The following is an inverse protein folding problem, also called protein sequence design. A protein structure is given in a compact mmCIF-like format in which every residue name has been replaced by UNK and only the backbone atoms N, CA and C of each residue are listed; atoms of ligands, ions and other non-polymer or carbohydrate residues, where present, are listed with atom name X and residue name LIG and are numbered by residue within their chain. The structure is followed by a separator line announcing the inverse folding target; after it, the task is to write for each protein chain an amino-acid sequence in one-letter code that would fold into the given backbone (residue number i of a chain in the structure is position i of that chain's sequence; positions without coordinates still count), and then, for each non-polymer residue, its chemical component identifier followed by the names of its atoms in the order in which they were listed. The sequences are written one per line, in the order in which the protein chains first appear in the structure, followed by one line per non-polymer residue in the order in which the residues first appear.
data_IF_878791799451
#
_entry.id   IF_878791799451
#
_cell.length_a   1.000
_cell.length_b   1.000
_cell.length_c   1.000
_cell.angle_alpha   90.00
_cell.angle_beta   90.00
_cell.angle_gamma   90.00
#
_symmetry.space_group_name_H-M   'P 1'
#
loop_
_entity.id
_entity.type
_entity.pdbx_description
1 polymer ?
#
# COMPACT_ATOMS: atom_id res chain seq x y z
N UNK A 1 10.44 -8.91 3.33
CA UNK A 1 10.49 -7.73 3.88
C UNK A 1 9.05 -7.23 3.82
N UNK A 2 8.54 -8.02 5.16
CA UNK A 2 6.76 -8.12 5.23
C UNK A 2 6.22 -6.54 5.77
N UNK A 3 5.54 -6.13 4.65
CA UNK A 3 4.67 -4.92 5.11
C UNK A 3 3.60 -4.86 6.01
N UNK A 4 3.72 -3.75 6.80
CA UNK A 4 2.34 -3.47 7.97
C UNK A 4 1.43 -2.49 7.35
N UNK A 5 0.49 -2.86 7.27
CA UNK A 5 -0.57 -2.17 7.23
C UNK A 5 -1.60 -1.95 8.08
N UNK A 6 -2.27 -1.23 8.05
CA UNK A 6 -3.40 -0.75 9.01
C UNK A 6 -4.58 -1.25 8.16
N UNK A 7 -5.76 -2.10 9.03
CA UNK A 7 -6.44 -2.67 8.33
C UNK A 7 -7.89 -2.17 8.96
N UNK A 8 -9.07 -2.01 8.63
CA UNK A 8 -10.50 -1.83 9.23
C UNK A 8 -10.34 -3.23 10.36
N UNK A 9 -10.97 -2.94 11.47
CA UNK A 9 -11.52 -4.00 12.40
C UNK A 9 -12.66 -4.03 12.26
N UNK A 10 -13.47 -5.61 12.03
CA UNK A 10 -14.85 -5.31 12.29
C UNK A 10 -15.01 -5.54 14.09
N UNK A 11 -15.65 -5.40 14.56
CA UNK A 11 -16.52 -5.74 16.02
C UNK A 11 -17.13 -6.65 16.29
N UNK A 12 -16.71 -7.84 16.74
CA UNK A 12 -17.38 -9.12 16.94
C UNK A 12 -18.75 -8.42 17.76
N UNK A 13 -20.02 -9.91 17.28
CA UNK A 13 -21.36 -9.81 18.46
C UNK A 13 -21.12 -10.70 18.98
N UNK A 14 -21.29 -10.36 20.26
CA UNK A 14 -21.65 -11.77 21.84
C UNK A 14 -22.81 -11.49 21.54
N UNK A 15 -22.80 -13.27 22.13
CA UNK A 15 -23.89 -13.75 23.01
C UNK A 15 -24.16 -13.98 24.35
N UNK A 16 -22.30 -14.21 25.02
CA UNK A 16 -22.40 -13.98 26.39
C UNK A 16 -20.81 -13.41 26.59
N UNK A 17 -20.21 -13.44 27.83
CA UNK A 17 -18.91 -13.09 28.10
C UNK A 17 -17.66 -14.37 27.74
N UNK A 18 -17.00 -13.90 27.00
CA UNK A 18 -15.46 -14.04 26.95
C UNK A 18 -14.81 -14.29 27.92
N UNK A 19 -13.26 -14.80 27.63
CA UNK A 19 -12.47 -15.23 28.78
C UNK A 19 -11.22 -13.79 28.37
N UNK A 20 -11.45 -12.93 28.82
CA UNK A 20 -10.30 -11.86 29.18
C UNK A 20 -8.55 -12.35 28.75
N UNK A 21 -8.40 -12.48 28.28
CA UNK A 21 -6.95 -12.51 27.25
C UNK A 21 -6.85 -14.01 27.12
N UNK A 22 -8.25 -14.13 26.59
CA UNK A 22 -8.20 -16.09 25.75
C UNK A 22 -7.78 -15.30 24.04
N UNK A 23 -8.44 -16.47 23.56
CA UNK A 23 -7.76 -16.85 22.19
C UNK A 23 -9.18 -15.87 21.10
N UNK A 24 -10.33 -15.64 21.81
CA UNK A 24 -10.90 -14.62 21.19
C UNK A 24 -11.61 -13.34 21.77
N UNK A 25 -12.18 -12.55 21.20
CA UNK A 25 -12.71 -11.04 21.80
C UNK A 25 -13.43 -11.81 22.98
N UNK A 26 -13.18 -10.23 24.10
CA UNK A 26 -14.19 -11.16 24.96
C UNK A 26 -14.60 -9.42 25.99
N UNK A 27 -15.09 -9.60 26.83
CA UNK A 27 -15.50 -8.85 28.11
C UNK A 27 -16.12 -9.01 28.79
N UNK A 28 -15.53 -7.69 29.98
CA UNK A 28 -16.38 -7.83 31.41
C UNK A 28 -16.96 -6.68 31.69
N UNK A 29 -16.99 -6.49 32.77
CA UNK A 29 -17.00 -5.08 33.66
C UNK A 29 -16.86 -5.19 35.19
N UNK A 30 -16.70 -3.81 35.94
CA UNK A 30 -16.48 -3.91 37.24
C UNK A 30 -17.37 -3.96 37.88
N UNK A 31 -18.77 -4.10 37.63
CA UNK A 31 -20.31 -4.46 38.11
C UNK A 31 -21.21 -4.03 37.05
N UNK A 32 -22.74 -5.11 37.68
CA UNK A 32 -23.77 -5.31 37.10
C UNK A 32 -24.99 -5.26 37.73
N UNK A 33 -25.85 -5.02 37.47
CA UNK A 33 -27.28 -4.93 37.94
C UNK A 33 -28.20 -5.48 37.37
N UNK A 34 -28.34 -7.04 37.26
CA UNK A 34 -29.77 -7.36 36.51
C UNK A 34 -30.90 -6.95 36.82
N UNK A 35 -31.56 -6.53 36.02
CA UNK A 35 -33.16 -5.76 36.27
C UNK A 35 -34.19 -6.65 36.22
N UNK A 36 -34.54 -6.04 37.73
CA UNK A 36 -35.43 -7.39 38.13
C UNK A 36 -36.75 -7.30 37.82
N UNK A 37 -37.26 -6.00 37.27
CA UNK A 37 -38.68 -5.93 36.40
C UNK A 37 -38.53 -5.91 34.94
N UNK A 38 -37.20 -6.76 34.06
CA UNK A 38 -36.91 -7.36 32.82
C UNK A 38 -35.89 -8.62 32.70
N UNK A 39 -36.26 -9.64 31.71
CA UNK A 39 -36.05 -11.05 31.50
C UNK A 39 -34.45 -11.13 31.10
N UNK A 40 -33.73 -9.92 30.65
CA UNK A 40 -32.67 -9.69 30.89
C UNK A 40 -31.79 -9.33 31.89
N UNK A 41 -30.35 -10.24 31.65
CA UNK A 41 -29.26 -9.57 32.48
C UNK A 41 -29.02 -8.87 32.63
N UNK A 42 -28.54 -7.87 31.42
CA UNK A 42 -27.64 -6.89 31.34
C UNK A 42 -25.96 -6.91 31.77
N UNK A 43 -25.75 -8.13 31.38
CA UNK A 43 -24.16 -8.62 31.12
C UNK A 43 -23.39 -7.96 30.26
N UNK A 44 -22.04 -7.66 30.75
CA UNK A 44 -21.37 -6.57 29.92
C UNK A 44 -21.43 -7.33 28.21
N UNK A 45 -21.86 -8.57 27.92
CA UNK A 45 -21.81 -8.72 26.21
C UNK A 45 -22.99 -8.38 25.67
N UNK A 46 -23.70 -7.58 26.50
CA UNK A 46 -24.67 -7.41 25.81
C UNK A 46 -25.11 -5.51 25.36
N UNK A 47 -23.70 -5.30 25.82
CA UNK A 47 -23.38 -3.99 25.25
C UNK A 47 -22.59 -4.14 23.75
N UNK A 48 -22.38 -5.10 23.40
CA UNK A 48 -21.89 -5.58 21.92
C UNK A 48 -22.76 -6.87 21.22
N UNK A 49 -24.24 -6.93 21.53
CA UNK A 49 -24.64 -7.77 20.99
C UNK A 49 -25.47 -7.52 20.02
N UNK A 50 -26.43 -8.00 18.91
CA UNK A 50 -26.33 -7.36 17.51
C UNK A 50 -27.68 -6.82 17.79
N UNK A 51 -28.52 -7.10 18.89
CA UNK A 51 -29.92 -6.26 19.02
C UNK A 51 -29.67 -4.98 19.98
N UNK A 52 -29.62 -4.17 19.31
CA UNK A 52 -29.04 -2.84 19.72
C UNK A 52 -29.92 -1.86 21.01
N UNK A 53 -31.12 -3.06 21.36
CA UNK A 53 -31.88 -2.72 22.60
C UNK A 53 -31.43 -3.21 23.67
N UNK A 54 -30.07 -4.48 24.24
CA UNK A 54 -29.69 -5.11 24.64
C UNK A 54 -28.32 -4.09 25.33
N UNK A 55 -28.19 -3.84 26.27
CA UNK A 55 -27.39 -3.02 26.71
C UNK A 55 -26.38 -3.97 28.26
N UNK A 56 -25.16 -3.41 28.27
CA UNK A 56 -24.83 -3.44 29.75
C UNK A 56 -25.21 -2.33 30.43
N UNK A 57 -25.89 -2.45 31.93
CA UNK A 57 -26.33 -1.86 32.98
C UNK A 57 -25.42 -2.37 34.04
N UNK A 58 -24.65 -0.69 34.25
CA UNK A 58 -23.71 -0.79 35.85
C UNK A 58 -24.53 -1.10 36.95
N UNK A 59 -24.02 -1.58 38.38
CA UNK A 59 -24.74 -1.35 39.58
C UNK A 59 -24.75 0.16 40.43
N UNK A 60 -24.00 0.40 39.78
CA UNK A 60 -23.32 1.32 40.56
C UNK A 60 -23.26 3.16 39.32
N UNK A 61 -23.50 4.01 39.95
CA UNK A 61 -23.12 5.58 39.08
C UNK A 61 -22.12 6.10 37.80
N UNK A 62 -20.86 5.31 38.83
CA UNK A 62 -19.23 5.22 38.26
C UNK A 62 -18.91 3.76 38.22
N UNK A 63 -18.88 3.40 37.08
CA UNK A 63 -18.29 1.99 36.37
C UNK A 63 -17.67 1.96 35.17
N UNK A 64 -17.06 0.78 35.21
CA UNK A 64 -16.63 0.50 33.82
C UNK A 64 -16.83 -0.61 33.21
N UNK A 65 -16.33 -0.74 32.03
CA UNK A 65 -16.70 -2.27 30.79
C UNK A 65 -15.77 -2.08 30.39
N UNK A 66 -14.04 -3.26 30.46
CA UNK A 66 -13.76 -3.73 29.70
C UNK A 66 -13.67 -5.17 28.72
N UNK A 67 -13.06 -4.69 27.32
CA UNK A 67 -13.10 -5.41 26.38
C UNK A 67 -11.27 -5.66 25.85
N UNK A 68 -11.36 -6.96 25.59
CA UNK A 68 -9.96 -7.50 25.03
C UNK A 68 -10.18 -8.18 23.43
N UNK A 69 -9.43 -7.95 22.67
CA UNK A 69 -9.33 -8.08 21.20
C UNK A 69 -7.86 -8.95 21.23
N UNK A 70 -7.75 -10.27 20.68
CA UNK A 70 -6.54 -10.95 20.56
C UNK A 70 -5.36 -10.36 19.89
N UNK A 71 -6.26 -9.57 18.70
CA UNK A 71 -4.82 -8.72 17.97
C UNK A 71 -5.19 -7.41 18.58
N UNK A 72 -4.08 -6.76 18.94
CA UNK A 72 -3.82 -5.41 19.07
C UNK A 72 -4.71 -4.81 18.19
N UNK A 73 -5.47 -3.56 18.76
CA UNK A 73 -6.37 -2.97 18.09
C UNK A 73 -6.17 -1.05 18.15
N UNK A 74 -5.93 -0.50 17.68
CA UNK A 74 -6.22 1.23 17.72
C UNK A 74 -7.35 2.24 17.43
N UNK A 75 -8.49 2.25 18.60
CA UNK A 75 -9.67 2.83 18.09
C UNK A 75 -9.51 3.83 17.95
N UNK A 76 -10.41 4.32 16.77
CA UNK A 76 -10.66 5.55 16.50
C UNK A 76 -11.43 6.13 17.08
N UNK A 77 -12.70 5.77 17.34
CA UNK A 77 -14.14 6.09 17.47
C UNK A 77 -14.99 4.89 18.32
N UNK A 78 -15.43 5.99 19.34
CA UNK A 78 -16.48 4.84 20.22
C UNK A 78 -17.94 5.57 20.12
N UNK A 79 -18.60 5.13 19.33
CA UNK A 79 -20.30 5.79 19.49
C UNK A 79 -20.76 4.48 20.69
N UNK A 80 -21.36 5.76 21.14
CA UNK A 80 -22.02 5.08 22.93
C UNK A 80 -23.23 5.19 23.10
N UNK A 81 -24.58 4.18 22.93
CA UNK A 81 -26.19 4.44 22.77
C UNK A 81 -26.38 3.56 24.31
N UNK A 82 -27.25 4.49 25.00
CA UNK A 82 -28.31 4.53 25.71
C UNK A 82 -29.29 4.79 25.77
N UNK A 83 -29.87 2.85 26.08
CA UNK A 83 -31.01 2.53 25.91
C UNK A 83 -32.26 2.58 24.31
N UNK A 84 -32.94 1.64 24.50
CA UNK A 84 -33.78 1.39 23.25
C UNK A 84 -34.37 2.87 22.75
N UNK A 85 -35.19 3.52 23.43
CA UNK A 85 -35.09 5.04 22.90
C UNK A 85 -34.49 5.97 23.08
N UNK A 86 -33.85 6.58 21.80
CA UNK A 86 -33.40 7.46 21.13
C UNK A 86 -33.87 8.89 21.78
N UNK A 87 -34.98 8.77 22.87
CA UNK A 87 -35.64 10.40 23.49
C UNK A 87 -35.60 10.25 24.75
N UNK A 88 -34.70 9.51 26.03
CA UNK A 88 -34.65 9.42 26.96
C UNK A 88 -33.14 9.11 27.46
N UNK A 89 -32.89 10.07 28.18
CA UNK A 89 -31.63 10.09 29.09
C UNK A 89 -30.96 8.96 29.85
N UNK A 90 -31.71 7.86 29.92
CA UNK A 90 -31.55 6.72 31.05
C UNK A 90 -30.06 6.48 30.80
N UNK A 91 -29.62 6.60 32.00
CA UNK A 91 -27.99 6.06 32.52
C UNK A 91 -26.96 6.24 31.30
N UNK A 92 -27.27 7.53 30.86
CA UNK A 92 -26.33 8.06 29.87
C UNK A 92 -25.03 8.41 30.64
N UNK A 93 -23.84 8.05 30.35
CA UNK A 93 -22.31 8.69 31.03
C UNK A 93 -22.40 10.52 30.75
N UNK A 94 -22.39 11.51 31.27
CA UNK A 94 -22.09 12.45 31.41
C UNK A 94 -20.75 12.68 30.94
N UNK A 95 -19.49 11.97 31.58
CA UNK A 95 -18.08 12.44 31.54
C UNK A 95 -17.20 11.02 32.04
N UNK A 96 -15.94 10.50 31.88
CA UNK A 96 -15.64 9.63 31.44
C UNK A 96 -14.23 9.32 31.06
N UNK A 97 -13.37 8.42 31.02
CA UNK A 97 -12.09 8.70 30.16
C UNK A 97 -12.04 6.62 29.38
N UNK A 98 -11.73 6.87 28.34
CA UNK A 98 -11.21 5.93 27.88
C UNK A 98 -9.16 5.30 28.35
N UNK A 99 -9.58 4.02 28.58
CA UNK A 99 -7.54 3.86 28.51
C UNK A 99 -7.67 2.63 27.42
N UNK A 100 -6.62 2.27 27.35
CA UNK A 100 -5.37 0.89 26.67
C UNK A 100 -4.97 0.40 27.99
N UNK A 101 -4.53 -1.23 27.10
CA UNK A 101 -3.97 -1.70 28.23
C UNK A 101 -3.26 -3.00 27.19
N UNK A 102 -1.99 -3.25 27.43
CA UNK A 102 -1.29 -4.36 26.74
C UNK A 102 -1.75 -6.08 27.73
N UNK A 103 -2.01 -6.17 29.24
CA UNK A 103 -1.86 -6.94 29.90
C UNK A 103 -3.13 -6.97 30.76
N UNK A 104 -3.74 -6.09 30.88
CA UNK A 104 -5.39 -5.79 31.07
C UNK A 104 -5.28 -5.34 32.69
N UNK A 105 -4.09 -5.16 33.11
CA UNK A 105 -3.68 -4.29 35.10
C UNK A 105 -3.17 -3.34 34.39
N UNK A 106 -2.31 -2.49 33.82
CA UNK A 106 -1.55 -1.32 34.27
C UNK A 106 -2.69 -0.44 32.82
N UNK A 107 -2.85 0.00 32.91
CA UNK A 107 -3.89 0.88 32.25
C UNK A 107 -3.14 2.44 32.24
N UNK A 108 -3.50 2.61 30.79
CA UNK A 108 -2.85 3.76 29.89
C UNK A 108 -4.18 4.53 29.63
N UNK A 109 -4.51 6.05 30.11
CA UNK A 109 -5.33 6.80 29.54
C UNK A 109 -4.98 7.49 27.90
N UNK A 110 -5.99 6.93 27.27
CA UNK A 110 -6.09 7.38 25.70
C UNK A 110 -6.27 9.31 26.04
N UNK A 111 -7.64 9.45 26.18
CA UNK A 111 -8.68 10.14 26.44
C UNK A 111 -9.82 10.27 27.64
N UNK A 112 -10.05 11.71 27.68
CA UNK A 112 -11.17 12.19 28.84
C UNK A 112 -12.51 12.19 27.76
N UNK A 113 -13.44 12.13 28.39
CA UNK A 113 -14.84 12.74 27.59
C UNK A 113 -16.03 13.31 28.65
N UNK A 114 -16.32 14.41 27.58
CA UNK A 114 -17.78 14.89 28.39
C UNK A 114 -18.56 14.74 27.66
N UNK A 115 -20.02 14.33 27.87
CA UNK A 115 -21.51 14.47 27.23
C UNK A 115 -22.22 15.38 27.75
N UNK A 116 -23.18 16.36 26.97
CA UNK A 116 -24.02 17.05 27.48
C UNK A 116 -24.95 16.81 26.63
N UNK A 117 -24.91 15.50 25.74
CA UNK A 117 -25.99 15.55 24.78
C UNK A 117 -27.26 14.46 25.22
N UNK A 118 -28.57 14.55 24.73
CA UNK A 118 -29.54 13.24 25.28
C UNK A 118 -29.70 12.54 24.74
N UNK A 119 -29.49 11.46 25.06
CA UNK A 119 -28.89 10.26 24.00
C UNK A 119 -27.53 9.46 23.30
N UNK A 120 -27.55 9.29 22.44
CA UNK A 120 -26.10 8.16 21.83
C UNK A 120 -25.30 9.66 22.20
N UNK A 121 -24.36 9.42 22.18
CA UNK A 121 -22.85 10.09 21.52
C UNK A 121 -21.79 9.44 20.76
N UNK A 122 -20.70 10.34 20.35
CA UNK A 122 -19.47 9.82 20.31
C UNK A 122 -18.40 10.37 20.61
N UNK A 123 -17.45 9.23 21.36
CA UNK A 123 -16.11 9.59 21.59
C UNK A 123 -14.94 9.42 20.83
N UNK A 124 -14.78 10.66 20.56
CA UNK A 124 -13.30 10.84 19.61
C UNK A 124 -12.24 9.93 20.32
N UNK A 125 -11.89 8.75 20.39
CA UNK A 125 -11.20 7.98 21.22
C UNK A 125 -9.67 8.43 20.45
N UNK A 126 -9.19 8.85 19.02
CA UNK A 126 -8.47 8.95 18.59
C UNK A 126 -7.08 8.07 19.06
N UNK A 127 -6.96 6.97 19.46
CA UNK A 127 -5.35 6.36 20.01
C UNK A 127 -4.82 6.36 19.36
N UNK A 128 -3.11 6.84 19.54
CA UNK A 128 -1.79 5.83 18.63
C UNK A 128 -1.15 5.46 19.12
N UNK A 129 -1.25 4.23 20.05
CA UNK A 129 -1.09 2.89 20.47
C UNK A 129 -2.32 1.92 20.20
N UNK A 130 -1.67 0.55 19.65
CA UNK A 130 -2.47 -0.25 19.66
C UNK A 130 -2.53 -1.19 20.84
N UNK A 131 -3.51 -1.47 21.35
CA UNK A 131 -3.84 -2.23 22.62
C UNK A 131 -4.73 -3.42 22.96
N UNK A 132 -4.40 -4.19 23.44
CA UNK A 132 -4.92 -5.51 23.48
C UNK A 132 -6.33 -5.35 24.47
N UNK A 133 -6.29 -4.77 25.75
CA UNK A 133 -6.99 -4.48 26.46
C UNK A 133 -7.58 -2.73 26.13
N UNK A 134 -8.85 -2.60 26.63
CA UNK A 134 -9.35 -1.46 26.63
C UNK A 134 -10.58 -1.34 27.51
N UNK A 135 -10.57 -0.26 28.12
CA UNK A 135 -11.42 0.30 29.38
C UNK A 135 -12.29 1.48 28.94
N UNK A 136 -13.57 1.46 29.12
CA UNK A 136 -14.76 2.75 28.91
C UNK A 136 -15.13 2.78 29.95
N UNK A 137 -14.37 3.70 31.28
CA UNK A 137 -14.79 4.07 32.24
C UNK A 137 -16.32 5.62 32.12
N UNK A 138 -17.16 5.28 32.72
CA UNK A 138 -18.27 6.27 32.51
C UNK A 138 -18.53 6.47 34.15
N UNK A 139 -19.46 7.66 33.89
CA UNK A 139 -20.33 8.31 35.43
C UNK A 139 -21.38 8.96 34.90
N UNK A 140 -22.85 8.72 35.36
CA UNK A 140 -23.57 9.13 34.72
C UNK A 140 -24.25 9.82 36.48
N UNK A 141 -24.68 11.01 36.24
CA UNK A 141 -24.83 11.64 37.61
C UNK A 141 -26.34 12.18 37.54
N UNK A 142 -26.83 12.20 36.47
CA UNK A 142 -28.21 12.84 36.53
C UNK A 142 -29.28 11.62 35.17
N UNK A 143 -30.14 11.93 35.95
CA UNK A 143 -31.41 10.84 35.43
C UNK A 143 -31.17 9.60 35.78
N UNK A 144 -30.44 8.90 36.30
CA UNK A 144 -30.06 7.14 36.98
C UNK A 144 -29.24 7.47 38.20
N UNK A 145 -29.07 6.09 38.34
CA UNK A 145 -28.08 5.99 39.62
C UNK A 145 -27.12 4.30 38.69
N UNK A 146 -27.51 4.26 37.66
CA UNK A 146 -26.78 3.02 36.66
C UNK A 146 -26.51 3.43 35.35
N UNK A 147 -25.00 2.97 35.14
CA UNK A 147 -24.61 3.25 33.23
C UNK A 147 -25.24 2.26 32.62
N UNK A 148 -25.68 2.41 31.33
CA UNK A 148 -26.44 1.66 30.20
C UNK A 148 -25.63 1.74 29.13
N UNK A 149 -25.16 1.32 28.46
CA UNK A 149 -23.67 1.40 27.51
C UNK A 149 -24.19 -0.23 26.57
N UNK A 150 -24.56 0.32 25.58
CA UNK A 150 -24.38 -0.40 23.89
C UNK A 150 -23.44 0.47 23.48
N UNK A 151 -22.38 -0.13 22.35
CA UNK A 151 -21.02 0.29 21.70
C UNK A 151 -20.82 -0.25 20.31
N UNK A 152 -20.66 0.76 19.63
CA UNK A 152 -20.07 0.41 18.26
C UNK A 152 -18.46 1.39 18.33
N UNK A 153 -17.76 0.21 18.06
CA UNK A 153 -15.90 0.66 17.94
C UNK A 153 -15.62 0.80 16.57
N UNK A 154 -15.11 1.88 16.27
CA UNK A 154 -14.76 1.73 14.70
C UNK A 154 -12.95 2.04 15.36
N UNK A 155 -12.35 0.79 14.91
CA UNK A 155 -10.90 0.58 14.94
C UNK A 155 -9.93 0.11 13.87
N UNK A 156 -8.90 0.12 14.22
CA UNK A 156 -8.00 -0.71 13.00
C UNK A 156 -6.93 -1.63 13.58
N UNK A 157 -6.49 -2.64 13.05
CA UNK A 157 -5.50 -3.40 13.45
C UNK A 157 -4.46 -3.47 12.16
N UNK A 158 -3.33 -4.17 12.51
CA UNK A 158 -2.47 -4.71 12.19
C UNK A 158 -2.09 -5.75 11.32
N UNK A 159 -2.07 -5.60 10.16
CA UNK A 159 -2.01 -6.98 9.52
C UNK A 159 -0.51 -7.14 8.30
N UNK A 160 0.14 -7.68 8.97
CA UNK A 160 1.25 -7.82 8.31
C UNK A 160 1.07 -9.05 6.67
N UNK A 161 1.49 -8.48 5.81
CA UNK A 161 0.78 -8.45 4.62
C UNK A 161 2.34 -9.50 3.82
N UNK A 162 2.72 -10.29 3.26
CA UNK A 162 3.54 -11.00 2.94
C UNK A 162 3.97 -10.48 1.63
N UNK A 163 5.06 -10.69 1.22
CA UNK A 163 5.11 -9.38 -0.54
C UNK A 163 4.54 -10.74 -1.83
N UNK A 164 4.51 -12.02 -1.12
CA UNK A 164 3.61 -13.11 -1.60
C UNK A 164 2.39 -12.22 -2.36
N UNK A 165 1.53 -11.68 -1.69
CA UNK A 165 -0.08 -11.69 -1.52
C UNK A 165 0.35 -10.36 -2.13
N UNK A 166 1.41 -9.43 -2.47
CA UNK A 166 1.44 -8.34 -3.28
C UNK A 166 2.23 -8.67 -4.61
N UNK A 167 2.02 -9.95 -4.65
CA UNK A 167 2.56 -10.11 -5.60
C UNK A 167 1.48 -10.50 -7.04
N UNK A 168 0.26 -11.21 -6.65
CA UNK A 168 -0.95 -11.03 -7.11
C UNK A 168 -1.54 -9.66 -7.98
N UNK A 169 -0.90 -8.75 -7.63
CA UNK A 169 -1.64 -7.30 -7.81
C UNK A 169 -0.48 -6.50 -8.38
N UNK A 170 0.41 -7.06 -8.87
CA UNK A 170 1.49 -6.15 -9.93
C UNK A 170 1.87 -7.23 -11.35
N UNK A 171 1.44 -6.43 -12.70
CA UNK A 171 1.10 -7.02 -13.71
C UNK A 171 3.31 -7.58 -13.50
N UNK A 172 3.42 -8.94 -13.65
CA UNK A 172 4.50 -9.64 -13.08
C UNK A 172 4.92 -9.37 -14.48
N UNK A 173 6.42 -9.26 -14.77
CA UNK A 173 7.03 -9.02 -16.26
C UNK A 173 7.28 -10.77 -16.26
N UNK A 174 6.92 -11.36 -17.09
CA UNK A 174 7.04 -12.87 -17.41
C UNK A 174 8.16 -13.19 -18.25
N UNK A 175 8.84 -14.73 -17.98
CA UNK A 175 9.95 -14.72 -18.53
C UNK A 175 9.49 -15.03 -19.68
N UNK A 176 8.30 -15.33 -20.44
CA UNK A 176 7.93 -15.26 -21.69
C UNK A 176 8.43 -13.82 -22.28
N UNK A 177 7.92 -12.87 -21.57
CA UNK A 177 8.22 -11.22 -21.82
C UNK A 177 9.53 -11.27 -21.94
N UNK A 178 10.38 -11.50 -21.23
CA UNK A 178 11.98 -11.30 -21.75
C UNK A 178 12.59 -12.04 -22.68
N UNK A 179 11.89 -13.35 -22.99
CA UNK A 179 12.03 -13.96 -23.86
C UNK A 179 11.54 -13.74 -25.14
N UNK A 180 10.61 -12.67 -25.55
CA UNK A 180 10.10 -12.16 -26.35
C UNK A 180 11.06 -10.48 -26.35
N UNK A 181 11.44 -10.13 -25.67
CA UNK A 181 12.43 -9.22 -26.23
C UNK A 181 13.77 -9.53 -26.41
N UNK A 182 14.15 -10.72 -25.97
CA UNK A 182 15.26 -11.61 -26.73
C UNK A 182 15.12 -11.78 -27.93
N UNK A 183 14.03 -12.52 -28.56
CA UNK A 183 13.95 -12.44 -29.75
C UNK A 183 13.89 -10.91 -30.63
N UNK A 184 13.19 -9.67 -29.95
CA UNK A 184 12.69 -8.86 -30.94
C UNK A 184 14.49 -7.99 -31.17
N UNK A 185 15.05 -8.34 -30.00
CA UNK A 185 16.51 -7.92 -30.11
C UNK A 185 17.46 -8.80 -31.37
N UNK A 186 17.10 -9.88 -31.81
CA UNK A 186 17.76 -10.54 -31.96
C UNK A 186 17.56 -10.23 -33.28
N UNK A 187 16.02 -10.08 -33.93
CA UNK A 187 15.24 -9.49 -35.34
C UNK A 187 15.71 -8.20 -35.41
N UNK A 188 16.31 -7.07 -34.72
CA UNK A 188 16.66 -6.00 -34.86
C UNK A 188 18.34 -6.10 -35.60
N UNK A 189 19.12 -6.97 -34.43
CA UNK A 189 20.37 -7.14 -35.34
C UNK A 189 20.74 -8.13 -36.45
N UNK A 190 19.69 -8.42 -36.59
CA UNK A 190 19.78 -8.83 -38.18
C UNK A 190 19.12 -7.97 -39.17
N UNK A 191 18.24 -7.11 -38.46
CA UNK A 191 17.95 -6.22 -40.03
C UNK A 191 18.80 -5.00 -40.10
N UNK A 192 19.57 -5.07 -38.82
CA UNK A 192 20.02 -3.77 -38.80
C UNK A 192 21.89 -3.90 -39.01
N UNK A 193 22.07 -4.73 -39.22
CA UNK A 193 23.43 -5.30 -39.07
C UNK A 193 24.66 -4.95 -38.25
N UNK A 194 24.34 -3.91 -36.86
CA UNK A 194 24.46 -4.14 -35.78
C UNK A 194 24.56 -5.01 -34.82
N UNK A 195 25.68 -5.64 -34.10
CA UNK A 195 26.11 -6.35 -32.82
C UNK A 195 25.59 -5.61 -31.23
N UNK A 196 24.03 -5.46 -31.14
CA UNK A 196 23.41 -5.22 -29.80
C UNK A 196 23.81 -6.08 -29.15
N UNK A 197 24.53 -6.21 -28.13
CA UNK A 197 24.96 -6.92 -26.94
C UNK A 197 23.70 -6.77 -25.91
N UNK A 198 22.99 -8.12 -25.53
CA UNK A 198 22.41 -7.91 -24.93
C UNK A 198 22.78 -9.53 -23.89
N UNK A 199 23.21 -9.22 -22.80
CA UNK A 199 23.29 -10.18 -21.72
C UNK A 199 21.94 -10.39 -21.27
N UNK A 200 21.55 -11.58 -21.42
CA UNK A 200 19.95 -12.09 -20.13
C UNK A 200 20.98 -11.47 -18.83
N UNK A 201 20.28 -10.88 -18.19
CA UNK A 201 20.15 -11.27 -16.99
C UNK A 201 20.00 -12.29 -16.47
N UNK A 202 20.60 -13.04 -15.18
CA UNK A 202 20.38 -14.55 -14.85
C UNK A 202 18.91 -14.17 -14.25
N UNK A 203 18.23 -14.26 -14.52
CA UNK A 203 16.17 -14.20 -13.48
C UNK A 203 15.69 -15.15 -13.15
N UNK A 204 15.94 -15.71 -12.67
CA UNK A 204 15.67 -16.99 -12.21
C UNK A 204 13.99 -17.05 -12.17
N UNK A 205 13.19 -18.04 -12.30
CA UNK A 205 11.77 -18.03 -12.88
C UNK A 205 11.17 -18.22 -11.08
N UNK A 206 10.60 -16.75 -11.35
CA UNK A 206 10.30 -16.34 -9.72
C UNK A 206 10.53 -15.03 -9.38
N UNK A 207 11.94 -14.89 -9.88
CA UNK A 207 12.59 -13.81 -8.82
C UNK A 207 11.79 -12.30 -9.41
N UNK A 208 11.39 -11.93 -7.66
CA UNK A 208 10.77 -10.41 -7.67
C UNK A 208 11.99 -9.39 -8.35
N UNK A 209 11.26 -8.30 -8.87
CA UNK A 209 11.58 -7.22 -9.47
C UNK A 209 11.67 -6.34 -8.32
N UNK A 210 12.85 -6.64 -7.78
CA UNK A 210 13.18 -5.65 -6.65
C UNK A 210 13.52 -4.23 -7.20
N UNK A 211 13.89 -3.03 -6.87
CA UNK A 211 14.58 -1.72 -6.74
C UNK A 211 16.12 -1.76 -7.73
N UNK A 212 17.12 -2.99 -7.36
CA UNK A 212 18.20 -3.70 -7.95
C UNK A 212 17.89 -3.53 -9.06
N UNK A 213 16.86 -4.48 -9.72
CA UNK A 213 16.31 -4.72 -10.76
C UNK A 213 15.34 -3.78 -12.08
N UNK A 214 15.18 -2.65 -11.14
CA UNK A 214 14.52 -1.70 -11.52
C UNK A 214 15.72 -0.76 -12.30
N UNK A 215 16.88 -0.76 -11.70
CA UNK A 215 17.57 -0.08 -12.04
C UNK A 215 18.28 -0.65 -13.27
N UNK A 216 18.90 -1.75 -13.53
CA UNK A 216 19.27 -2.31 -14.32
C UNK A 216 18.45 -2.15 -15.57
N UNK A 217 17.00 -2.81 -15.34
CA UNK A 217 16.23 -1.85 -16.92
C UNK A 217 16.12 -1.23 -17.01
N UNK A 218 16.21 0.40 -16.23
CA UNK A 218 16.63 1.44 -16.44
C UNK A 218 17.58 1.87 -17.36
N UNK A 219 18.73 1.23 -16.81
CA UNK A 219 20.12 1.37 -17.31
C UNK A 219 20.23 0.80 -18.99
N UNK A 220 19.55 -0.59 -19.06
CA UNK A 220 19.54 -1.09 -20.35
C UNK A 220 18.75 -0.35 -21.19
N UNK A 221 17.29 0.24 -20.96
CA UNK A 221 16.91 1.11 -21.61
C UNK A 221 17.57 2.81 -21.93
N UNK A 222 18.23 2.81 -21.35
CA UNK A 222 18.90 4.21 -21.80
C UNK A 222 20.08 3.92 -22.35
N UNK A 223 20.59 2.93 -22.31
CA UNK A 223 21.65 2.47 -23.86
C UNK A 223 20.51 2.27 -24.90
N UNK A 224 19.54 1.57 -25.00
CA UNK A 224 18.74 1.07 -25.98
C UNK A 224 18.79 2.96 -26.84
N UNK A 225 18.34 3.76 -26.22
CA UNK A 225 17.57 5.11 -25.99
C UNK A 225 18.90 5.87 -26.79
N UNK A 226 20.11 5.38 -26.61
CA UNK A 226 21.45 6.34 -26.79
C UNK A 226 21.71 5.69 -28.02
N UNK A 227 21.75 4.51 -28.15
CA UNK A 227 22.33 3.77 -29.57
C UNK A 227 20.86 4.12 -30.72
N UNK A 228 19.94 4.18 -30.55
CA UNK A 228 18.89 4.76 -31.56
C UNK A 228 19.13 6.19 -31.82
N UNK A 229 19.52 7.14 -31.06
CA UNK A 229 20.10 8.44 -31.16
C UNK A 229 21.25 8.49 -32.01
N UNK A 230 22.13 7.85 -31.74
CA UNK A 230 23.37 7.34 -32.42
C UNK A 230 23.43 6.89 -34.20
N UNK A 231 22.69 6.33 -34.56
CA UNK A 231 22.84 5.23 -35.38
C UNK A 231 22.18 5.95 -36.92
N UNK A 232 22.08 7.17 -36.90
CA UNK A 232 21.59 8.24 -38.14
C UNK A 232 22.82 7.97 -39.09
N UNK A 233 23.61 6.77 -38.83
CA UNK A 233 25.28 7.20 -39.94
C UNK A 233 25.38 6.05 -40.14
N UNK A 234 24.37 4.73 -40.19
CA UNK A 234 24.79 3.42 -40.49
C UNK A 234 23.60 2.83 -41.51
N UNK A 235 22.56 3.23 -41.41
CA UNK A 235 21.10 3.41 -42.35
C UNK A 235 21.86 3.94 -43.57
N UNK A 236 21.24 2.68 -45.06
CA UNK A 236 21.38 2.60 -46.29
C UNK A 236 21.39 4.25 -46.83
N UNK A 237 22.42 4.36 -47.95
CA UNK A 237 23.25 5.73 -48.25
C UNK A 237 22.36 6.95 -48.64
N UNK A 238 20.97 6.81 -48.58
CA UNK A 238 20.07 7.37 -49.32
C UNK A 238 19.06 7.93 -47.56
N UNK A 239 19.03 7.47 -47.07
CA UNK A 239 18.32 7.43 -45.44
C UNK A 239 18.97 8.84 -44.77
N UNK A 240 20.32 8.43 -44.52
CA UNK A 240 21.22 9.16 -44.07
C UNK A 240 20.87 10.61 -43.81
N UNK A 241 20.38 11.23 -45.25
CA UNK A 241 20.17 12.53 -45.42
C UNK A 241 18.82 13.01 -45.39
N UNK A 242 17.94 12.71 -45.24
CA UNK A 242 16.13 13.34 -44.95
C UNK A 242 16.16 13.35 -43.41
N UNK A 243 16.33 12.31 -42.39
CA UNK A 243 16.45 12.38 -41.10
C UNK A 243 17.44 13.36 -40.14
N UNK A 244 18.34 13.14 -40.82
CA UNK A 244 19.60 14.49 -40.21
C UNK A 244 18.91 15.67 -40.10
N UNK A 245 18.01 16.37 -41.17
CA UNK A 245 17.86 17.88 -41.60
C UNK A 245 16.90 18.46 -40.01
N UNK A 246 16.34 17.66 -39.90
CA UNK A 246 15.35 18.00 -39.14
C UNK A 246 15.66 18.44 -37.25
N UNK A 247 16.83 18.20 -37.04
CA UNK A 247 17.60 18.10 -35.84
C UNK A 247 18.53 19.21 -35.16
N UNK A 248 18.14 20.29 -34.51
CA UNK A 248 19.34 21.28 -34.40
C UNK A 248 20.88 20.52 -33.72
N UNK A 249 20.95 19.47 -33.31
CA UNK A 249 21.69 18.59 -32.53
C UNK A 249 22.76 17.96 -33.78
N UNK A 250 22.16 17.58 -34.77
CA UNK A 250 22.93 16.48 -36.08
C UNK A 250 23.94 17.07 -36.20
N UNK A 251 24.05 18.06 -36.45
CA UNK A 251 25.07 19.11 -36.96
C UNK A 251 26.77 19.13 -36.95
N UNK A 252 26.78 18.28 -35.22
CA UNK A 252 28.48 18.16 -35.28
C UNK A 252 28.86 16.58 -35.95
N UNK A 253 27.91 15.65 -35.94
CA UNK A 253 27.80 14.15 -36.87
C UNK A 253 27.91 14.33 -37.90
N UNK A 254 27.39 14.93 -38.55
CA UNK A 254 27.50 14.90 -40.48
C UNK A 254 28.77 15.41 -40.62
N UNK A 255 29.36 16.39 -40.14
CA UNK A 255 30.59 17.05 -40.82
C UNK A 255 31.33 16.04 -41.15
N UNK A 256 31.57 14.49 -40.56
CA UNK A 256 32.63 13.64 -41.45
C UNK A 256 31.51 13.37 -42.81
N UNK A 257 30.70 13.09 -42.90
CA UNK A 257 30.03 12.51 -44.38
C UNK A 257 29.95 13.51 -45.29
N UNK A 258 30.77 14.75 -45.43
CA UNK A 258 30.91 15.76 -46.75
C UNK A 258 32.18 14.87 -47.59
N UNK A 259 32.68 13.83 -46.59
CA UNK A 259 33.76 13.51 -47.99
C UNK A 259 33.04 11.83 -48.84
N UNK A 260 31.80 12.56 -48.73
CA UNK A 260 30.71 11.03 -49.39
C UNK A 260 30.57 11.50 -50.36
N UNK A 261 30.30 12.67 -50.86
CA UNK A 261 29.39 13.45 -51.84
C UNK A 261 30.13 13.28 -53.32
N UNK A 262 31.68 12.92 -53.04
CA UNK A 262 32.95 12.95 -54.17
C UNK A 262 33.14 11.23 -54.85
N UNK A 263 32.30 10.31 -54.09
CA UNK A 263 32.31 8.70 -54.38
C UNK A 263 31.48 8.61 -55.16
N UNK A 264 29.95 9.23 -55.84
CA UNK A 264 28.95 8.67 -56.37
C UNK A 264 29.74 8.52 -58.01
N UNK A 265 30.88 8.36 -58.37
CA UNK A 265 31.67 8.39 -59.49
C UNK A 265 31.96 6.78 -60.06
N UNK A 266 32.66 6.22 -58.17
CA UNK A 266 33.22 4.67 -58.46
C UNK A 266 32.36 3.24 -58.77
N UNK A 267 31.34 3.52 -58.67
CA UNK A 267 30.64 2.39 -59.29
C UNK A 267 30.50 1.22 -60.45
N UNK A 268 32.39 1.16 -60.46
CA UNK A 268 32.65 0.06 -61.24
C UNK A 268 34.04 -0.70 -60.97
N UNK A 269 34.57 -0.29 -60.06
CA UNK A 269 35.90 -1.37 -59.71
C UNK A 269 35.81 -2.66 -58.69
N UNK A 270 35.87 -3.62 -60.06
CA UNK A 270 36.02 -5.24 -59.36
C UNK A 270 37.35 -5.71 -58.92
N UNK A 271 38.81 -5.20 -59.00
CA UNK A 271 39.99 -4.79 -58.69
C UNK A 271 40.34 -3.31 -57.97
N UNK A 272 40.28 -2.48 -56.92
CA UNK A 272 40.00 -1.46 -57.20
C UNK A 272 41.22 -0.52 -57.83
N UNK A 273 41.14 -0.22 -58.83
CA UNK A 273 41.88 0.85 -59.47
C UNK A 273 41.64 2.18 -60.04
N UNK A 274 41.02 2.65 -58.94
CA UNK A 274 40.16 4.13 -59.24
C UNK A 274 40.88 5.19 -58.87
N UNK A 275 41.82 5.04 -57.30
CA UNK A 275 41.93 5.95 -56.56
C UNK A 275 43.49 6.71 -57.36
N UNK A 276 43.54 6.98 -58.73
CA UNK A 276 44.07 7.66 -59.34
C UNK A 276 44.19 9.37 -59.53
N UNK A 277 43.03 9.74 -59.16
CA UNK A 277 43.01 11.31 -59.57
C UNK A 277 42.42 12.28 -57.93
N UNK A 278 42.25 11.41 -56.89
CA UNK A 278 41.78 11.76 -55.79
C UNK A 278 43.31 13.36 -55.44
N UNK A 279 43.04 14.13 -55.69
CA UNK A 279 45.17 15.45 -55.19
C UNK A 279 45.62 14.47 -54.05
N UNK A 280 44.70 13.87 -52.75
CA UNK A 280 45.57 13.49 -51.78
C UNK A 280 45.84 11.92 -51.67
N UNK A 281 45.71 10.56 -52.73
CA UNK A 281 46.14 9.91 -53.30
C UNK A 281 47.03 9.54 -53.33
N UNK A 282 48.52 10.54 -53.79
CA UNK A 282 49.81 10.30 -54.01
C UNK A 282 50.75 9.30 -53.32
N UNK A 283 50.23 8.84 -52.29
CA UNK A 283 50.55 7.70 -51.79
C UNK A 283 50.43 6.61 -51.53
N UNK A 284 49.42 5.88 -52.85
CA UNK A 284 48.91 4.77 -53.16
C UNK A 284 49.90 4.23 -54.23
N UNK A 285 51.07 4.36 -54.04
CA UNK A 285 51.92 3.57 -55.40
C UNK A 285 53.26 3.32 -54.63
N UNK A 286 52.77 2.11 -54.18
CA UNK A 286 53.64 0.78 -53.97
C UNK A 286 52.87 -0.50 -54.06
#
# INVERSE_FOLDING_TARGET
MNNIIEKEWEQPVLTANGTMGGSTFAVSCKDFQSNTSDTAARDAWEAFAADETQYWRSATSTSYIDFYNPVPIKIKKMYCRTNIDNTVTYGAPESGSVYGSDNGTDWTKITDFTNSTTGAFTVAVNSTVFYKYHRFEGTCTVNDTYLHLHFRIDAVYQQTVSLTDLSDNVDKIKKSDLAELTGNVAAVNQATGSKVSYTQPDIDAGTIINGVTWENLQTAMASLKTMMTNNCCQSNKNDCCESCQTTAQGYAGCQACQGCQTCQSCQGCQTCQGCQSCQGCQSCQK
#
